data_IF_583570403715
#
_entry.id   IF_583570403715
#
_cell.length_a   1.000
_cell.length_b   1.000
_cell.length_c   1.000
_cell.angle_alpha   90.00
_cell.angle_beta   90.00
_cell.angle_gamma   90.00
#
_symmetry.space_group_name_H-M   'P 1'
#
loop_
_entity.id
_entity.type
_entity.pdbx_description
1 polymer ?
#
# COMPACT_ATOMS: atom_id res chain seq x y z
N UNK A 1 24.35 -19.44 -13.55
CA UNK A 1 23.34 -19.34 -11.68
C UNK A 1 21.88 -18.04 -12.29
N UNK A 2 22.44 -17.17 -13.19
CA UNK A 2 20.96 -16.41 -13.33
C UNK A 2 20.18 -17.20 -14.10
N UNK A 3 20.46 -18.13 -15.00
CA UNK A 3 19.05 -18.66 -15.99
C UNK A 3 18.06 -19.81 -14.56
N UNK A 4 18.95 -20.51 -13.90
CA UNK A 4 18.33 -21.39 -12.90
C UNK A 4 16.94 -21.00 -12.22
N UNK A 5 17.81 -19.66 -11.76
CA UNK A 5 16.15 -18.66 -10.93
C UNK A 5 15.45 -18.11 -11.85
N UNK A 6 15.80 -18.01 -13.07
CA UNK A 6 14.26 -16.74 -14.13
C UNK A 6 13.88 -18.59 -14.61
N UNK A 7 13.74 -19.27 -14.45
CA UNK A 7 13.27 -20.57 -14.87
C UNK A 7 12.56 -21.28 -13.81
N UNK A 8 13.05 -21.18 -12.51
CA UNK A 8 12.12 -21.51 -11.54
C UNK A 8 11.16 -20.24 -11.26
N UNK A 9 11.63 -19.18 -11.47
CA UNK A 9 10.43 -17.83 -11.32
C UNK A 9 9.38 -18.15 -11.99
N UNK A 10 9.71 -18.59 -13.62
CA UNK A 10 8.64 -18.36 -14.38
C UNK A 10 7.71 -19.95 -14.77
N UNK A 11 8.60 -21.02 -13.70
CA UNK A 11 7.53 -21.93 -13.49
C UNK A 11 6.40 -21.88 -12.36
N UNK A 12 7.27 -20.94 -11.18
CA UNK A 12 5.95 -20.42 -10.45
C UNK A 12 4.99 -19.87 -10.72
N UNK A 13 5.50 -18.58 -11.43
CA UNK A 13 4.37 -17.44 -12.09
C UNK A 13 3.18 -18.34 -13.13
N UNK A 14 4.04 -19.57 -13.37
CA UNK A 14 2.77 -20.11 -14.58
C UNK A 14 2.34 -21.57 -13.96
N UNK A 15 2.50 -21.86 -12.55
CA UNK A 15 1.90 -22.44 -11.77
C UNK A 15 0.69 -21.34 -11.40
N UNK A 16 1.34 -20.34 -11.10
CA UNK A 16 0.30 -19.68 -10.15
C UNK A 16 -0.99 -19.08 -11.57
N UNK A 17 -0.84 -19.11 -12.35
CA UNK A 17 -1.79 -18.62 -13.42
C UNK A 17 -2.97 -19.93 -14.00
N UNK A 18 -2.02 -21.53 -14.24
CA UNK A 18 -3.47 -22.46 -13.97
C UNK A 18 -3.48 -22.78 -12.76
N UNK A 19 -3.66 -22.33 -11.70
CA UNK A 19 -4.15 -22.62 -10.63
C UNK A 19 -5.59 -21.73 -10.74
N UNK A 20 -5.66 -20.77 -11.06
CA UNK A 20 -6.69 -19.48 -12.01
C UNK A 20 -7.77 -20.40 -12.50
N UNK A 21 -7.29 -21.51 -13.40
CA UNK A 21 -8.15 -21.86 -14.55
C UNK A 21 -9.15 -22.31 -14.46
N UNK A 22 -10.24 -23.22 -14.54
CA UNK A 22 -11.20 -24.30 -14.65
C UNK A 22 -10.52 -25.63 -14.54
N UNK A 23 -11.44 -26.30 -13.50
CA UNK A 23 -10.37 -27.87 -13.42
C UNK A 23 -10.47 -28.63 -14.83
N UNK A 24 -11.24 -28.19 -15.64
CA UNK A 24 -11.37 -28.85 -16.68
C UNK A 24 -10.64 -28.84 -17.75
N UNK A 25 -9.79 -27.22 -17.69
CA UNK A 25 -9.19 -26.87 -18.84
C UNK A 25 -7.78 -26.81 -18.39
N UNK A 26 -7.48 -26.77 -16.80
CA UNK A 26 -6.15 -26.51 -15.96
C UNK A 26 -5.05 -27.18 -16.76
N UNK A 27 -5.04 -28.81 -16.99
CA UNK A 27 -4.42 -29.56 -17.24
C UNK A 27 -3.41 -29.54 -18.68
N UNK A 28 -4.44 -29.10 -19.31
CA UNK A 28 -4.56 -29.15 -20.91
C UNK A 28 -3.12 -27.60 -21.26
N UNK A 29 -4.12 -26.61 -20.64
CA UNK A 29 -3.60 -24.84 -20.64
C UNK A 29 -2.11 -25.10 -20.15
N UNK A 30 -1.75 -26.19 -18.91
CA UNK A 30 -0.76 -25.84 -18.02
C UNK A 30 0.32 -26.62 -18.74
N UNK A 31 0.26 -27.86 -19.44
CA UNK A 31 0.92 -28.63 -20.37
C UNK A 31 1.48 -27.72 -21.65
N UNK A 32 0.39 -26.70 -22.29
CA UNK A 32 0.86 -25.90 -23.44
C UNK A 32 1.68 -25.02 -22.97
N UNK A 33 0.85 -24.35 -22.30
CA UNK A 33 2.40 -23.22 -21.38
C UNK A 33 3.63 -23.52 -20.93
N UNK A 34 3.66 -24.90 -20.21
CA UNK A 34 4.90 -25.67 -20.18
C UNK A 34 5.75 -25.55 -21.53
N UNK A 35 5.47 -26.29 -22.61
CA UNK A 35 6.23 -26.61 -23.57
C UNK A 35 6.61 -24.92 -24.40
N UNK A 36 5.91 -24.04 -24.28
CA UNK A 36 6.11 -22.97 -24.77
C UNK A 36 7.09 -22.63 -23.82
N UNK A 37 6.85 -22.18 -22.58
CA UNK A 37 8.25 -21.52 -21.62
C UNK A 37 9.75 -22.89 -21.62
N UNK A 38 9.30 -24.06 -22.00
CA UNK A 38 10.38 -24.73 -22.55
C UNK A 38 11.24 -24.08 -23.70
N UNK A 39 10.73 -24.38 -24.77
CA UNK A 39 11.42 -23.61 -26.19
C UNK A 39 11.95 -22.08 -25.95
N UNK A 40 11.53 -21.10 -25.20
CA UNK A 40 11.93 -19.96 -24.66
C UNK A 40 12.96 -20.18 -23.83
N UNK A 41 13.06 -21.06 -23.08
CA UNK A 41 13.95 -21.98 -21.97
C UNK A 41 15.28 -22.18 -22.90
N UNK A 42 15.09 -23.21 -24.07
CA UNK A 42 15.82 -23.69 -24.97
C UNK A 42 16.89 -22.72 -25.29
N UNK A 43 15.78 -22.01 -25.73
CA UNK A 43 16.82 -20.84 -27.02
C UNK A 43 17.63 -19.48 -25.73
N UNK A 44 17.77 -19.98 -24.84
CA UNK A 44 18.09 -18.85 -23.78
C UNK A 44 17.58 -17.54 -23.41
N UNK A 45 16.41 -17.16 -23.87
CA UNK A 45 15.85 -16.23 -23.82
C UNK A 45 15.05 -15.52 -22.24
N UNK A 46 15.74 -15.38 -22.03
CA UNK A 46 15.32 -15.01 -20.43
C UNK A 46 14.27 -14.01 -20.09
N UNK A 47 14.32 -12.57 -21.33
CA UNK A 47 13.26 -11.76 -20.95
C UNK A 47 11.93 -12.09 -21.67
N UNK A 48 12.13 -12.63 -22.89
CA UNK A 48 10.56 -12.93 -23.34
C UNK A 48 10.30 -14.40 -22.85
N UNK A 49 10.84 -15.39 -21.78
CA UNK A 49 10.03 -16.58 -21.11
C UNK A 49 9.63 -15.86 -19.71
N UNK A 50 10.09 -14.48 -19.25
CA UNK A 50 9.80 -14.11 -18.21
C UNK A 50 8.78 -13.06 -18.45
N UNK A 51 8.71 -12.09 -19.32
CA UNK A 51 7.65 -11.77 -19.88
C UNK A 51 6.20 -12.45 -20.43
N UNK A 52 6.43 -13.79 -21.33
CA UNK A 52 5.54 -15.01 -21.64
C UNK A 52 4.44 -15.29 -19.91
N UNK A 53 5.67 -15.38 -18.92
CA UNK A 53 4.93 -15.94 -17.60
C UNK A 53 4.79 -14.88 -17.20
N UNK A 54 4.83 -13.71 -16.91
CA UNK A 54 4.26 -12.47 -16.41
C UNK A 54 3.01 -12.42 -17.30
N UNK A 55 2.69 -12.07 -18.61
CA UNK A 55 1.14 -12.02 -19.26
C UNK A 55 0.48 -13.20 -18.72
N UNK A 56 0.78 -14.34 -18.88
CA UNK A 56 -0.07 -15.40 -18.35
C UNK A 56 -0.41 -15.05 -16.77
N UNK A 57 0.49 -14.92 -15.96
CA UNK A 57 -0.10 -14.14 -14.63
C UNK A 57 -0.61 -13.53 -14.50
N UNK A 58 -0.73 -12.53 -15.36
CA UNK A 58 -1.68 -11.12 -15.22
C UNK A 58 -3.05 -11.18 -16.43
N UNK A 59 -2.90 -12.16 -16.89
CA UNK A 59 -4.18 -12.23 -17.99
C UNK A 59 -5.50 -12.72 -16.73
N UNK A 60 -6.48 -12.16 -16.96
CA UNK A 60 -8.04 -12.60 -16.87
C UNK A 60 -8.88 -13.88 -16.95
N UNK A 61 -8.84 -14.71 -16.42
CA UNK A 61 -10.00 -15.70 -17.09
C UNK A 61 -11.10 -15.25 -17.93
N UNK A 62 -11.05 -15.27 -19.31
CA UNK A 62 -12.29 -14.85 -20.20
C UNK A 62 -13.65 -14.86 -19.07
N UNK A 63 -14.65 -13.83 -18.61
CA UNK A 63 -15.58 -13.81 -18.19
C UNK A 63 -16.90 -13.92 -19.06
N UNK A 64 -16.90 -15.94 -18.45
CA UNK A 64 -18.11 -16.61 -19.54
C UNK A 64 -18.62 -17.69 -19.22
N UNK A 65 -17.60 -18.76 -18.36
CA UNK A 65 -17.54 -20.31 -17.89
C UNK A 65 -18.15 -20.02 -16.45
N UNK A 66 -19.35 -19.90 -16.15
CA UNK A 66 -19.97 -20.08 -14.83
C UNK A 66 -19.24 -21.22 -13.78
N UNK A 67 -17.90 -21.26 -13.07
CA UNK A 67 -17.59 -21.99 -12.08
C UNK A 67 -18.24 -21.81 -10.88
N UNK A 68 -18.84 -23.37 -10.79
CA UNK A 68 -19.60 -23.49 -9.43
C UNK A 68 -19.35 -22.67 -7.86
N UNK A 69 -20.33 -22.39 -7.66
CA UNK A 69 -20.45 -21.21 -6.51
C UNK A 69 -19.74 -21.35 -5.38
N UNK A 70 -19.37 -21.73 -4.73
CA UNK A 70 -18.85 -21.72 -3.36
C UNK A 70 -17.15 -21.28 -3.32
N UNK A 71 -16.32 -21.95 -3.98
CA UNK A 71 -14.36 -21.91 -3.64
C UNK A 71 -13.88 -20.80 -4.04
N UNK A 72 -14.24 -19.93 -5.22
CA UNK A 72 -13.41 -18.87 -5.49
C UNK A 72 -13.50 -17.55 -4.91
N UNK A 73 -15.31 -17.19 -4.07
CA UNK A 73 -14.97 -16.13 -3.39
C UNK A 73 -14.15 -16.44 -1.76
N UNK A 74 -14.28 -17.51 -1.12
CA UNK A 74 -13.23 -17.50 0.08
C UNK A 74 -11.83 -18.25 -0.39
N UNK A 75 -11.85 -18.66 -1.37
CA UNK A 75 -10.17 -18.36 -1.75
C UNK A 75 -9.85 -16.62 -1.95
N UNK A 76 -10.41 -16.14 -2.97
CA UNK A 76 -10.26 -14.48 -3.16
C UNK A 76 -9.89 -13.64 -1.56
N UNK A 77 -11.18 -14.07 -0.77
CA UNK A 77 -11.54 -13.56 0.29
C UNK A 77 -10.21 -13.88 1.60
N UNK A 78 -9.68 -15.23 1.54
CA UNK A 78 -8.54 -15.14 2.17
C UNK A 78 -7.24 -14.61 1.75
N UNK A 79 -6.96 -14.96 0.23
CA UNK A 79 -6.14 -14.10 -0.47
C UNK A 79 -5.83 -12.74 -0.31
N UNK A 80 -7.27 -11.78 0.05
CA UNK A 80 -7.10 -10.46 0.88
C UNK A 80 -6.83 -10.61 1.82
N UNK A 81 -7.44 -11.00 2.47
CA UNK A 81 -6.88 -11.27 4.27
C UNK A 81 -5.22 -11.24 4.47
N UNK A 82 -4.74 -12.58 3.93
CA UNK A 82 -3.51 -12.47 3.84
C UNK A 82 -2.85 -10.73 3.41
N UNK A 83 -2.77 -10.25 1.84
CA UNK A 83 -2.48 -9.22 2.01
C UNK A 83 -2.44 -8.27 2.37
N UNK A 84 -4.13 -7.80 3.00
CA UNK A 84 -4.59 -7.43 3.92
C UNK A 84 -3.21 -7.27 5.29
N UNK A 85 -2.83 -8.67 5.81
CA UNK A 85 -2.39 -8.95 7.18
C UNK A 85 -0.69 -8.68 7.07
N UNK A 86 -0.46 -8.94 5.47
CA UNK A 86 1.14 -8.53 5.09
C UNK A 86 1.31 -7.00 4.60
N UNK A 87 0.84 -6.28 4.46
CA UNK A 87 0.70 -4.76 4.72
C UNK A 87 1.53 -3.79 6.06
N UNK A 88 1.34 -4.37 7.09
CA UNK A 88 2.28 -4.20 7.98
C UNK A 88 4.06 -4.14 8.09
N UNK A 89 3.80 -5.73 7.39
CA UNK A 89 5.00 -6.40 7.67
C UNK A 89 5.66 -5.21 6.31
N UNK A 90 4.94 -5.39 5.13
CA UNK A 90 5.63 -4.53 4.07
C UNK A 90 6.18 -3.20 4.27
N UNK A 91 5.00 -2.12 5.49
CA UNK A 91 5.37 -0.81 6.13
C UNK A 91 7.31 -1.02 6.96
N UNK A 92 6.74 -2.01 7.61
CA UNK A 92 8.31 -2.03 8.48
C UNK A 92 9.20 -2.58 7.13
N UNK A 93 9.00 -3.44 6.19
CA UNK A 93 10.10 -3.90 5.48
C UNK A 93 10.39 -2.46 4.52
N UNK A 94 9.56 -1.07 4.29
CA UNK A 94 10.13 0.16 3.24
C UNK A 94 10.55 0.60 4.32
N UNK A 95 10.29 0.66 5.61
CA UNK A 95 10.82 1.48 6.75
C UNK A 95 12.30 1.51 6.82
N UNK A 96 12.49 -0.12 7.07
CA UNK A 96 14.19 -0.65 7.51
C UNK A 96 14.64 -0.41 6.00
N UNK A 97 14.37 -0.62 4.88
CA UNK A 97 15.20 -0.06 3.31
C UNK A 97 15.51 1.05 3.90
N UNK A 98 14.13 2.52 4.05
CA UNK A 98 14.52 3.45 3.80
C UNK A 98 15.86 4.24 4.83
N UNK A 99 15.64 3.47 6.60
CA UNK A 99 17.00 3.40 7.16
C UNK A 99 18.50 3.11 6.28
N UNK A 100 18.41 1.89 6.04
CA UNK A 100 19.46 1.25 5.30
C UNK A 100 20.09 1.96 4.24
N UNK A 101 19.05 2.48 2.94
CA UNK A 101 19.06 3.46 2.08
C UNK A 101 19.99 4.71 2.97
N UNK A 102 19.55 5.21 3.62
CA UNK A 102 19.99 6.57 4.00
C UNK A 102 20.89 6.55 5.13
N UNK A 103 21.59 4.97 5.70
CA UNK A 103 23.05 4.84 6.64
C UNK A 103 23.96 4.80 5.15
N UNK A 104 23.47 4.51 3.95
CA UNK A 104 24.60 4.18 2.72
C UNK A 104 24.53 5.66 2.46
N UNK A 105 23.51 6.33 2.60
CA UNK A 105 23.57 7.82 1.61
C UNK A 105 24.48 8.43 2.61
N UNK A 106 24.51 8.48 3.71
CA UNK A 106 25.25 8.80 4.83
C UNK A 106 26.53 8.88 4.88
N UNK A 107 26.96 7.33 4.93
CA UNK A 107 28.27 7.07 5.16
C UNK A 107 29.30 6.89 3.80
N UNK A 108 28.74 6.83 2.33
CA UNK A 108 29.06 6.91 1.44
C UNK A 108 29.06 7.82 0.40
N UNK A 109 28.02 8.65 0.20
CA UNK A 109 27.57 9.29 -1.01
C UNK A 109 27.83 10.80 -0.37
N UNK A 110 27.05 11.16 0.81
CA UNK A 110 26.81 12.40 1.10
C UNK A 110 28.67 12.77 1.54
N UNK A 111 29.04 12.29 1.96
CA UNK A 111 30.89 12.49 2.19
C UNK A 111 31.25 13.09 1.29
N UNK A 112 31.34 11.93 0.04
CA UNK A 112 32.24 12.20 -1.23
C UNK A 112 31.88 12.77 -1.49
N UNK A 113 30.01 13.39 -1.71
CA UNK A 113 29.77 14.50 -2.51
C UNK A 113 30.24 16.46 -2.19
N UNK A 114 29.68 15.89 -0.60
CA UNK A 114 29.84 17.83 -0.05
C UNK A 114 30.71 17.72 0.88
N UNK A 115 31.75 17.14 1.58
CA UNK A 115 33.26 16.93 1.98
C UNK A 115 32.59 17.48 3.57
N UNK A 116 31.89 18.21 4.02
CA UNK A 116 31.36 18.79 4.46
C UNK A 116 30.22 17.79 5.69
N UNK A 117 30.80 17.12 7.09
CA UNK A 117 29.91 16.52 8.07
C UNK A 117 28.20 16.93 8.69
N UNK A 118 28.75 18.53 8.51
CA UNK A 118 27.41 18.99 9.15
C UNK A 118 26.36 19.03 8.30
N UNK A 119 26.58 19.41 6.70
CA UNK A 119 25.76 19.50 5.94
C UNK A 119 24.79 17.84 5.91
N UNK A 120 25.50 16.49 6.11
CA UNK A 120 24.97 15.75 5.90
C UNK A 120 24.05 15.36 6.90
N UNK A 121 24.44 15.86 8.26
CA UNK A 121 23.80 15.71 9.54
C UNK A 121 22.04 16.68 9.31
N UNK A 122 22.17 17.82 8.59
CA UNK A 122 21.07 18.64 8.18
C UNK A 122 20.16 17.75 7.37
N UNK A 123 20.60 17.30 6.17
CA UNK A 123 19.60 16.32 5.62
C UNK A 123 19.22 15.32 5.48
N UNK A 124 20.01 14.19 6.81
CA UNK A 124 19.13 13.10 6.98
C UNK A 124 17.73 13.01 7.13
N UNK A 125 17.47 13.92 8.10
CA UNK A 125 16.20 14.24 8.75
C UNK A 125 14.86 14.30 7.37
N UNK A 126 15.11 15.74 7.20
CA UNK A 126 14.73 16.00 5.47
C UNK A 126 14.17 14.55 4.42
N UNK A 127 15.39 13.85 4.18
CA UNK A 127 15.63 12.95 3.22
C UNK A 127 14.60 11.92 4.02
N UNK A 128 15.32 11.03 5.22
CA UNK A 128 14.32 10.00 5.34
C UNK A 128 12.37 10.40 5.45
N UNK A 129 12.43 11.85 6.06
CA UNK A 129 11.10 12.21 6.42
C UNK A 129 9.99 12.16 4.61
N UNK A 130 10.75 12.61 3.71
CA UNK A 130 10.76 12.26 2.04
C UNK A 130 10.53 11.48 1.81
N UNK A 131 11.08 10.30 1.86
CA UNK A 131 11.38 9.05 1.47
C UNK A 131 9.78 8.25 2.23
N UNK A 132 9.93 8.93 3.69
CA UNK A 132 8.58 8.07 4.68
C UNK A 132 7.39 8.41 3.73
N UNK A 133 7.04 9.99 3.19
CA UNK A 133 6.02 10.61 2.43
C UNK A 133 5.87 9.75 1.26
N UNK A 134 7.02 9.49 0.62
CA UNK A 134 6.82 8.72 -0.90
C UNK A 134 6.29 7.21 -0.48
N UNK A 135 6.47 6.52 0.59
CA UNK A 135 6.05 5.18 1.01
C UNK A 135 4.63 5.59 1.05
N UNK A 136 4.75 6.21 2.56
CA UNK A 136 3.16 6.68 2.39
C UNK A 136 2.57 6.77 1.13
N UNK A 137 2.64 7.78 0.57
CA UNK A 137 1.92 7.32 -1.32
C UNK A 137 1.64 6.68 -1.91
N UNK A 138 3.11 5.69 -1.85
CA UNK A 138 3.02 4.53 -2.20
C UNK A 138 1.79 3.50 -2.19
N UNK A 139 1.96 3.37 -0.61
CA UNK A 139 1.37 2.10 0.45
C UNK A 139 -0.46 2.89 0.28
N UNK A 140 -0.74 4.17 0.27
CA UNK A 140 -1.90 4.52 -0.05
C UNK A 140 -2.53 4.65 -1.49
N UNK A 141 -1.99 4.55 -2.57
CA UNK A 141 -1.70 3.90 -3.60
C UNK A 141 -2.45 2.38 -3.81
N UNK A 142 -1.25 1.54 -3.41
CA UNK A 142 -1.70 0.43 -3.42
C UNK A 142 -2.83 -0.16 -2.44
N UNK A 143 -2.89 0.43 -1.15
CA UNK A 143 -4.26 0.01 -0.41
C UNK A 143 -5.39 0.86 -1.24
N UNK A 144 -5.57 1.58 -2.19
CA UNK A 144 -6.46 1.57 -2.89
C UNK A 144 -7.03 0.83 -4.05
N UNK A 145 -5.73 0.16 -4.37
CA UNK A 145 -5.62 -0.53 -5.64
C UNK A 145 -6.76 -2.04 -5.15
N UNK A 146 -6.21 -2.14 -3.93
CA UNK A 146 -6.53 -3.31 -3.25
C UNK A 146 -7.80 -3.32 -2.58
N UNK A 147 -7.89 -1.89 -1.96
CA UNK A 147 -9.88 -1.54 -1.50
C UNK A 147 -10.76 -1.66 -2.70
N UNK A 148 -10.71 -1.56 -4.01
CA UNK A 148 -11.21 -1.83 -5.24
C UNK A 148 -11.41 -3.12 -5.75
N UNK A 149 -10.68 -4.07 -5.16
CA UNK A 149 -10.53 -5.21 -5.63
C UNK A 149 -11.30 -6.02 -4.69
N UNK A 150 -11.21 -5.59 -3.68
CA UNK A 150 -11.34 -6.43 -2.35
C UNK A 150 -12.48 -7.17 -2.02
N UNK A 151 -13.24 -8.23 -1.33
CA UNK A 151 -14.90 -8.57 -0.99
C UNK A 151 -15.38 -7.60 0.29
N UNK A 152 -14.70 -6.98 1.11
CA UNK A 152 -14.50 -6.38 1.73
C UNK A 152 -15.61 -4.88 1.48
N UNK A 153 -16.69 -5.21 0.83
CA UNK A 153 -17.32 -3.58 0.87
C UNK A 153 -17.95 -3.12 2.56
N UNK A 154 -18.56 -1.79 2.53
CA UNK A 154 -18.79 -1.37 3.25
C UNK A 154 -18.07 -0.88 4.62
N UNK A 155 -18.22 0.37 5.00
CA UNK A 155 -17.71 1.40 5.45
C UNK A 155 -16.90 0.63 6.94
N UNK A 156 -17.79 -0.01 7.60
CA UNK A 156 -17.71 -1.10 9.03
C UNK A 156 -16.84 -2.16 9.09
N UNK A 157 -17.06 -3.35 7.75
CA UNK A 157 -15.99 -4.01 8.06
C UNK A 157 -14.43 -3.39 7.92
N UNK A 158 -14.69 -3.10 7.13
CA UNK A 158 -12.82 -2.03 6.30
C UNK A 158 -12.74 -1.71 7.56
N UNK A 159 -13.40 -0.56 8.19
CA UNK A 159 -12.59 0.18 9.65
C UNK A 159 -12.43 -1.19 10.54
N UNK A 160 -13.14 -2.20 11.04
CA UNK A 160 -12.12 -2.78 11.51
C UNK A 160 -11.84 -3.66 11.62
N UNK A 161 -11.64 -4.69 10.67
CA UNK A 161 -10.53 -5.23 10.01
C UNK A 161 -9.32 -4.55 9.71
N UNK A 162 -9.11 -3.46 9.44
CA UNK A 162 -7.99 -2.17 9.16
C UNK A 162 -7.83 -1.81 10.60
N UNK A 163 -8.35 -1.54 11.38
CA UNK A 163 -7.84 -0.89 13.09
C UNK A 163 -7.33 -1.99 13.86
N UNK A 164 -8.12 -3.41 13.43
CA UNK A 164 -7.38 -4.29 14.19
C UNK A 164 -6.43 -4.68 13.77
N UNK A 165 -5.97 -4.77 12.62
CA UNK A 165 -4.55 -5.13 11.53
C UNK A 165 -3.96 -3.91 12.28
N UNK A 166 -3.77 -2.84 11.71
CA UNK A 166 -3.17 -1.35 12.04
C UNK A 166 -2.31 -1.48 13.24
N UNK A 167 -3.55 -1.37 14.30
CA UNK A 167 -3.67 -0.81 15.59
C UNK A 167 -2.57 -2.21 16.17
N UNK A 168 -3.19 -3.27 16.13
CA UNK A 168 -2.51 -4.66 16.93
C UNK A 168 -1.23 -4.70 15.96
N UNK A 169 -0.64 -3.92 14.97
CA UNK A 169 0.98 -4.10 14.33
C UNK A 169 1.56 -3.01 15.19
N UNK A 170 1.10 -1.93 15.63
CA UNK A 170 1.07 -0.98 16.31
C UNK A 170 1.84 -1.38 17.74
N UNK A 171 0.65 -1.61 18.44
CA UNK A 171 1.26 -2.41 19.90
C UNK A 171 1.99 -3.67 20.04
N UNK A 172 2.05 -4.73 19.08
CA UNK A 172 3.21 -5.74 19.11
C UNK A 172 4.67 -4.66 18.52
N UNK A 173 4.40 -3.39 17.83
CA UNK A 173 5.82 -3.02 17.70
C UNK A 173 6.06 -2.04 18.96
N UNK A 174 5.27 -1.46 20.03
CA UNK A 174 5.47 -1.35 20.57
C UNK A 174 5.82 -1.76 21.87
N UNK A 175 5.37 -3.04 22.15
CA UNK A 175 5.99 -4.76 23.02
C UNK A 175 7.08 -4.96 22.65
N UNK A 176 7.22 -4.80 21.57
CA UNK A 176 8.97 -5.11 21.33
C UNK A 176 9.99 -4.15 21.42
N UNK A 177 9.44 -2.72 21.36
CA UNK A 177 10.79 -2.10 21.90
C UNK A 177 10.79 -1.27 23.26
N UNK A 178 9.30 -1.61 23.82
CA UNK A 178 9.40 -1.03 25.37
C UNK A 178 9.33 0.23 25.44
N UNK A 179 8.94 1.25 23.92
CA UNK A 179 8.24 2.78 24.10
C UNK A 179 7.31 2.99 24.92
N UNK A 180 6.35 2.21 25.77
CA UNK A 180 4.88 2.25 26.44
C UNK A 180 4.50 3.37 25.44
N UNK A 181 4.14 3.23 23.84
CA UNK A 181 3.24 4.15 23.49
C UNK A 181 1.64 3.88 23.49
N UNK A 182 1.50 3.71 24.40
CA UNK A 182 -0.39 3.44 25.19
C UNK A 182 -0.83 5.13 25.09
N UNK A 183 -0.14 5.63 25.25
CA UNK A 183 -0.86 7.12 25.35
C UNK A 183 -0.68 8.18 23.77
N UNK A 184 0.12 7.49 22.93
CA UNK A 184 0.07 7.93 21.61
C UNK A 184 -0.78 7.30 20.71
N UNK A 185 -0.79 5.92 21.42
CA UNK A 185 -2.00 4.71 20.39
C UNK A 185 -3.08 5.20 21.17
N UNK A 186 -3.86 6.13 22.46
CA UNK A 186 -4.95 6.17 22.56
C UNK A 186 -5.82 7.38 21.88
N UNK A 187 -4.82 8.26 21.40
CA UNK A 187 -4.86 9.28 20.21
C UNK A 187 -4.70 8.55 18.71
N UNK A 188 -4.18 8.16 18.42
CA UNK A 188 -3.78 7.44 16.80
C UNK A 188 -4.79 6.59 16.92
N UNK A 189 -5.13 5.61 17.07
CA UNK A 189 -6.34 4.86 16.82
C UNK A 189 -7.72 5.34 16.75
N UNK A 190 -8.43 6.19 17.59
CA UNK A 190 -9.89 6.84 17.04
C UNK A 190 -9.49 7.85 16.11
N UNK A 191 -8.34 8.44 16.12
CA UNK A 191 -7.95 9.44 14.99
C UNK A 191 -8.80 8.53 13.67
N UNK A 192 -7.22 7.59 13.42
CA UNK A 192 -7.38 6.70 11.97
C UNK A 192 -8.52 5.89 11.61
N UNK A 193 -9.21 5.77 12.91
CA UNK A 193 -11.14 5.34 12.36
C UNK A 193 -11.51 6.64 12.30
N UNK A 194 -11.94 7.37 12.53
CA UNK A 194 -12.47 8.84 12.03
C UNK A 194 -12.03 8.92 10.59
N UNK A 195 -10.83 8.96 10.45
CA UNK A 195 -10.35 9.09 8.83
C UNK A 195 -10.58 8.46 7.66
N UNK A 196 -10.53 6.62 8.29
CA UNK A 196 -11.03 6.09 7.41
C UNK A 196 -12.29 6.30 7.25
N UNK A 197 -13.49 6.50 8.79
CA UNK A 197 -15.40 6.79 8.47
C UNK A 197 -15.32 7.95 7.32
N UNK A 198 -14.90 8.89 7.51
CA UNK A 198 -14.60 9.98 6.81
C UNK A 198 -14.54 10.53 4.99
N UNK A 199 -12.76 9.51 4.86
CA UNK A 199 -12.48 8.85 3.84
C UNK A 199 -13.30 8.19 2.81
N UNK A 200 -13.49 7.37 3.52
CA UNK A 200 -15.04 6.00 3.09
C UNK A 200 -16.09 7.05 2.37
N UNK A 201 -16.35 7.46 3.81
CA UNK A 201 -17.70 8.20 3.28
C UNK A 201 -17.91 8.88 2.40
N UNK A 202 -16.94 10.01 2.02
CA UNK A 202 -16.63 11.01 1.08
C UNK A 202 -16.17 10.44 -0.08
N UNK A 203 -15.65 9.37 -0.22
CA UNK A 203 -15.43 8.34 -1.84
C UNK A 203 -16.30 7.61 -2.09
N UNK A 204 -17.57 7.44 -1.36
CA UNK A 204 -18.87 6.59 -1.63
C UNK A 204 -19.77 7.76 -1.79
N UNK A 205 -19.60 8.81 -1.63
CA UNK A 205 -20.31 10.10 -2.46
C UNK A 205 -20.07 10.29 -3.93
N UNK A 206 -19.07 9.55 -4.25
CA UNK A 206 -18.16 10.03 -5.38
C UNK A 206 -17.16 11.02 -5.63
N UNK A 207 -16.58 11.52 -4.50
CA UNK A 207 -15.74 12.74 -4.00
C UNK A 207 -14.55 12.01 -3.26
N UNK A 208 -13.90 11.07 -3.98
CA UNK A 208 -12.38 10.43 -3.92
C UNK A 208 -11.27 11.39 -3.32
N UNK A 209 -11.41 12.03 -3.75
CA UNK A 209 -10.08 13.26 -3.65
C UNK A 209 -10.21 13.70 -2.55
N UNK A 210 -11.62 14.61 -1.98
CA UNK A 210 -11.91 15.30 -0.90
C UNK A 210 -11.96 13.82 0.01
N UNK A 211 -12.08 12.85 -0.18
CA UNK A 211 -12.00 12.01 0.80
C UNK A 211 -11.11 11.72 1.27
N UNK A 212 -9.84 11.32 0.57
CA UNK A 212 -8.42 11.40 0.32
C UNK A 212 -7.91 12.38 1.52
N UNK A 213 -7.53 13.81 0.89
CA UNK A 213 -7.48 14.80 1.39
C UNK A 213 -7.79 14.89 3.06
N UNK A 214 -9.36 15.02 3.33
CA UNK A 214 -9.60 15.05 4.45
C UNK A 214 -9.22 13.83 5.78
N UNK A 215 -9.24 13.42 5.14
CA UNK A 215 -8.46 11.96 5.49
C UNK A 215 -6.93 11.77 6.13
N UNK A 216 -6.42 12.45 4.59
CA UNK A 216 -4.67 12.63 5.31
C UNK A 216 -4.73 13.97 6.42
N UNK A 217 -5.49 14.83 6.10
CA UNK A 217 -5.31 16.14 7.18
C UNK A 217 -5.99 15.41 8.82
N UNK A 218 -6.79 14.92 8.79
CA UNK A 218 -7.06 14.41 9.99
C UNK A 218 -5.99 13.11 10.49
N UNK A 219 -4.70 12.45 9.45
CA UNK A 219 -4.09 11.82 9.91
C UNK A 219 -2.71 12.46 10.59
N UNK A 220 -2.64 13.30 9.74
CA UNK A 220 -1.11 13.75 9.96
C UNK A 220 -1.50 15.18 10.99
N UNK A 221 -2.70 15.41 11.71
CA UNK A 221 -2.82 15.91 12.79
C UNK A 221 -3.05 15.18 13.94
N UNK A 222 -3.71 13.71 13.56
CA UNK A 222 -3.47 12.74 14.77
C UNK A 222 -1.66 12.31 14.57
N UNK A 223 -1.13 12.10 13.78
CA UNK A 223 0.19 11.79 14.08
C UNK A 223 0.84 12.87 15.50
N UNK A 224 0.37 14.04 14.79
CA UNK A 224 1.04 15.43 16.00
C UNK A 224 0.65 15.21 17.29
N UNK A 225 -0.71 15.25 17.77
CA UNK A 225 -1.49 14.90 18.52
C UNK A 225 -0.79 13.70 19.81
N UNK A 226 -0.71 12.84 18.71
CA UNK A 226 -0.44 11.33 19.45
C UNK A 226 1.61 11.48 19.90
N UNK A 227 2.33 12.27 19.04
CA UNK A 227 3.38 12.01 19.58
C UNK A 227 3.46 13.84 20.57
N UNK A 228 2.67 14.58 20.49
CA UNK A 228 2.64 15.59 21.95
C UNK A 228 2.30 14.72 23.13
N UNK A 229 1.52 13.64 23.48
CA UNK A 229 0.98 13.10 24.01
C UNK A 229 2.03 12.12 24.89
N UNK A 230 2.31 11.49 23.62
CA UNK A 230 3.99 10.63 23.94
C UNK A 230 4.78 11.67 24.84
N UNK A 231 5.22 12.75 24.41
CA UNK A 231 6.06 13.35 24.75
C UNK A 231 6.04 13.93 26.34
N UNK A 232 4.66 14.58 26.28
CA UNK A 232 3.97 14.82 27.97
C UNK A 232 3.84 13.63 28.82
N UNK A 233 3.98 12.70 28.15
CA UNK A 233 4.14 11.32 29.45
C UNK A 233 5.77 10.78 29.85
N UNK A 234 6.22 11.50 28.54
CA UNK A 234 7.80 10.76 29.33
C UNK A 234 8.72 12.14 29.05
N UNK A 235 8.27 13.36 30.57
CA UNK A 235 9.36 14.24 30.50
C UNK A 235 10.60 13.74 30.36
N UNK A 236 11.76 13.96 29.44
CA UNK A 236 12.94 13.70 29.78
C UNK A 236 14.17 14.88 30.55
N UNK A 237 14.58 14.64 31.72
CA UNK A 237 15.53 15.00 32.28
C UNK A 237 16.54 15.26 32.39
N UNK A 238 16.55 15.25 30.92
CA UNK A 238 18.20 15.60 30.03
C UNK A 238 18.21 16.94 29.37
N UNK A 239 16.69 16.82 28.59
CA UNK A 239 16.79 18.51 27.62
C UNK A 239 15.36 18.84 28.14
N UNK A 240 15.29 19.84 28.22
CA UNK A 240 14.19 20.82 28.35
C UNK A 240 13.52 20.92 27.14
N UNK A 241 12.12 19.50 27.30
CA UNK A 241 11.18 20.02 25.76
C UNK A 241 11.03 20.74 25.54
N UNK A 242 10.91 21.54 24.56
CA UNK A 242 10.03 22.40 24.06
C UNK A 242 8.66 21.29 23.83
N UNK A 243 7.35 20.75 24.50
CA UNK A 243 6.52 20.30 24.09
C UNK A 243 5.99 20.85 22.89
N UNK A 244 5.86 22.26 22.88
CA UNK A 244 4.77 23.36 21.94
C UNK A 244 5.42 22.96 20.43
N UNK A 245 6.63 22.41 20.23
CA UNK A 245 7.34 22.03 18.98
C UNK A 245 6.90 20.63 18.73
N UNK A 246 6.48 19.51 19.08
CA UNK A 246 5.78 18.45 19.16
C UNK A 246 4.47 18.72 17.79
N UNK A 247 4.04 19.93 17.88
CA UNK A 247 3.17 20.08 17.06
C UNK A 247 3.53 20.57 15.41
N UNK A 248 4.66 20.51 15.07
CA UNK A 248 5.48 21.44 14.24
C UNK A 248 6.82 20.71 13.50
N UNK A 249 6.31 19.30 14.19
CA UNK A 249 7.48 18.40 13.48
C UNK A 249 7.93 18.41 12.43
N UNK A 250 6.84 17.97 11.04
CA UNK A 250 6.87 17.84 9.61
C UNK A 250 7.22 19.09 9.65
N UNK A 251 6.54 20.09 9.34
CA UNK A 251 7.00 20.88 9.00
C UNK A 251 8.59 21.98 9.44
N UNK A 252 9.06 21.71 10.65
CA UNK A 252 10.28 21.90 10.94
C UNK A 252 11.22 21.14 10.36
N UNK A 253 11.09 19.74 9.97
CA UNK A 253 11.84 18.98 9.78
C UNK A 253 12.13 19.23 8.25
N UNK A 254 10.98 19.78 7.49
CA UNK A 254 11.15 19.79 5.74
C UNK A 254 11.20 20.98 5.66
N UNK A 255 10.92 22.16 6.27
CA UNK A 255 11.87 23.81 5.82
C UNK A 255 12.33 24.07 6.55
N UNK A 256 13.22 23.48 7.91
CA UNK A 256 14.17 24.27 8.91
C UNK A 256 13.61 24.83 9.62
N UNK A 257 12.55 25.17 9.24
CA UNK A 257 11.48 26.41 9.82
C UNK A 257 10.85 26.39 10.89
N UNK A 258 11.07 26.90 11.97
CA UNK A 258 10.61 27.25 13.53
C UNK A 258 9.45 27.76 13.77
N UNK A 259 8.94 28.55 12.31
CA UNK A 259 8.27 29.99 12.37
C UNK A 259 8.93 31.20 12.83
N UNK A 260 10.25 31.18 12.79
CA UNK A 260 11.04 32.43 13.81
C UNK A 260 11.25 31.76 15.21
N UNK A 261 10.72 30.50 15.68
CA UNK A 261 10.77 30.69 16.97
C UNK A 261 12.42 30.12 17.78
N UNK A 262 13.10 30.44 18.60
CA UNK A 262 13.91 29.82 19.14
C UNK A 262 14.80 28.64 19.32
N UNK A 263 13.84 27.71 18.99
CA UNK A 263 13.64 26.17 19.29
C UNK A 263 12.81 25.71 18.70
N UNK A 264 12.82 24.63 18.11
CA UNK A 264 14.12 23.52 18.61
C UNK A 264 15.23 23.39 17.62
N UNK A 265 16.44 23.54 18.45
CA UNK A 265 17.87 23.31 18.34
C UNK A 265 17.84 22.05 17.06
N UNK A 266 18.96 22.01 16.39
CA UNK A 266 18.96 21.14 15.48
C UNK A 266 19.37 19.95 16.20
N UNK A 267 20.09 19.46 17.43
CA UNK A 267 19.81 18.67 18.21
C UNK A 267 19.21 18.26 18.92
N UNK A 268 17.93 19.02 19.39
CA UNK A 268 17.12 18.95 19.51
C UNK A 268 16.01 17.98 18.64
N UNK A 269 16.13 18.62 17.44
CA UNK A 269 15.52 17.70 16.52
C UNK A 269 16.31 16.58 16.01
N UNK A 270 17.41 16.22 15.88
CA UNK A 270 17.91 14.74 16.30
C UNK A 270 17.09 13.90 17.20
N UNK A 271 17.33 14.72 18.40
CA UNK A 271 17.23 13.56 19.41
C UNK A 271 15.72 12.93 19.34
N UNK A 272 14.56 13.54 19.14
CA UNK A 272 13.71 13.79 18.30
C UNK A 272 13.21 12.68 17.12
N UNK A 273 14.29 12.48 16.70
CA UNK A 273 15.11 11.41 15.51
C UNK A 273 15.08 10.29 16.25
N UNK A 274 16.13 9.79 17.20
CA UNK A 274 16.63 8.95 17.79
C UNK A 274 15.89 8.14 18.48
N UNK A 275 15.29 8.70 19.33
CA UNK A 275 13.99 8.50 20.62
C UNK A 275 12.98 7.88 19.77
N UNK A 276 12.35 8.35 18.63
CA UNK A 276 11.00 8.16 17.95
C UNK A 276 11.18 7.73 16.57
N UNK A 277 12.62 7.41 15.47
CA UNK A 277 12.63 7.19 14.25
C UNK A 277 12.25 6.73 13.80
N UNK A 278 11.25 5.27 13.89
CA UNK A 278 10.12 4.22 13.15
C UNK A 278 9.10 4.86 13.19
N UNK A 279 8.45 5.46 14.43
CA UNK A 279 7.16 5.33 14.53
C UNK A 279 5.98 5.85 14.14
N UNK A 280 6.93 7.67 14.28
CA UNK A 280 5.72 8.17 13.04
C UNK A 280 5.77 8.21 11.59
N UNK A 281 6.40 7.78 11.37
CA UNK A 281 6.58 7.09 9.75
C UNK A 281 6.00 6.00 9.61
N UNK A 282 6.03 5.07 10.60
CA UNK A 282 5.54 3.55 10.56
C UNK A 282 3.55 3.90 10.55
N UNK A 283 3.33 4.79 11.70
CA UNK A 283 1.76 5.14 11.56
C UNK A 283 1.51 5.92 10.06
N UNK A 284 2.35 6.83 9.64
CA UNK A 284 2.44 7.37 8.25
C UNK A 284 1.68 6.36 7.42
N UNK A 285 2.56 5.44 7.01
CA UNK A 285 2.48 4.68 6.16
C UNK A 285 1.35 3.74 6.71
N UNK A 286 1.42 2.97 7.39
CA UNK A 286 -0.20 2.51 8.31
C UNK A 286 -1.51 3.23 7.89
N UNK A 287 -1.06 4.64 8.32
CA UNK A 287 -2.63 5.37 7.84
C UNK A 287 -2.63 5.48 6.27
N UNK A 288 -1.87 5.58 5.86
CA UNK A 288 -1.79 6.27 4.33
C UNK A 288 -2.05 4.69 3.18
N UNK A 289 -2.32 3.58 4.24
CA UNK A 289 -2.70 2.59 3.16
C UNK A 289 -4.38 2.04 3.92
N UNK A 290 -3.99 2.42 5.50
CA UNK A 290 -5.86 2.67 5.74
C UNK A 290 -6.98 3.16 5.02
N UNK A 291 -6.62 4.51 4.76
CA UNK A 291 -7.48 5.90 3.58
C UNK A 291 -7.27 5.03 2.53
N UNK A 292 -6.53 5.00 1.91
CA UNK A 292 -6.25 4.12 0.44
C UNK A 292 -6.89 2.84 0.55
N UNK A 293 -7.10 2.18 0.98
CA UNK A 293 -7.95 1.08 1.40
C UNK A 293 -9.53 1.38 1.43
N UNK A 294 -9.81 2.16 2.37
CA UNK A 294 -11.04 3.01 2.52
C UNK A 294 -12.04 3.31 1.43
N UNK A 295 -10.96 4.41 0.48
CA UNK A 295 -11.56 5.17 -0.47
C UNK A 295 -11.55 3.77 -1.59
N UNK A 296 -11.08 2.91 -1.64
CA UNK A 296 -10.90 2.58 -2.78
C UNK A 296 -11.98 0.87 -2.72
N UNK A 297 -12.22 0.65 -0.94
CA UNK A 297 -13.40 0.00 -1.34
C UNK A 297 -14.68 1.12 -1.40
N UNK A 298 -14.39 1.95 -1.13
CA UNK A 298 -16.09 2.69 -1.01
C UNK A 298 -16.64 2.90 -2.34
N UNK A 299 -15.44 2.54 -3.40
CA UNK A 299 -16.27 2.50 -4.71
C UNK A 299 -17.56 1.98 -5.28
N UNK A 300 -18.62 2.36 -5.36
CA UNK A 300 -19.55 1.39 -6.08
C UNK A 300 -19.19 0.47 -7.50
N UNK A 301 -19.69 -1.14 -6.77
CA UNK A 301 -19.02 -2.12 -7.77
C UNK A 301 -19.44 -1.28 -8.94
N UNK A 302 -18.62 -1.20 -10.30
CA UNK A 302 -18.66 -1.04 -11.34
C UNK A 302 -20.19 -1.88 -11.77
N UNK A 303 -21.49 -1.83 -12.32
CA UNK A 303 -22.38 -2.67 -12.62
C UNK A 303 -21.61 -3.29 -13.91
N UNK A 304 -21.60 -4.59 -14.53
CA UNK A 304 -21.17 -5.00 -15.41
C UNK A 304 -22.47 -3.98 -16.56
N UNK A 305 -21.93 -3.51 -16.78
CA UNK A 305 -22.52 -2.33 -18.44
C UNK A 305 -23.75 -3.22 -18.97
N UNK A 306 -24.74 -3.18 -18.85
CA UNK A 306 -25.47 -4.26 -19.50
C UNK A 306 -25.16 -4.54 -20.87
N UNK A 307 -24.71 -5.45 -21.42
CA UNK A 307 -24.34 -5.82 -22.68
C UNK A 307 -24.94 -5.26 -23.41
N UNK A 308 -24.40 -4.53 -24.87
CA UNK A 308 -25.69 -4.13 -25.83
C UNK A 308 -25.56 -5.58 -26.59
N UNK A 309 -27.17 -5.79 -26.03
CA UNK A 309 -27.51 -7.25 -26.91
C UNK A 309 -28.53 -6.66 -27.27
N UNK A 310 -28.70 -6.15 -28.54
CA UNK A 310 -29.49 -5.54 -29.34
C UNK A 310 -28.80 -4.29 -30.77
N UNK A 311 -28.36 -5.01 -31.01
CA UNK A 311 -28.52 -4.37 -32.76
C UNK A 311 -27.43 -5.24 -33.76
N UNK A 312 -27.75 -7.16 -33.99
CA UNK A 312 -27.85 -7.69 -34.89
C UNK A 312 -28.32 -8.45 -35.72
N UNK A 313 -30.07 -8.27 -34.62
CA UNK A 313 -31.09 -9.25 -35.70
C UNK A 313 -31.86 -8.59 -36.38
N UNK A 314 -31.51 -7.55 -37.20
CA UNK A 314 -31.85 -6.84 -38.16
C UNK A 314 -30.93 -7.28 -39.79
N UNK A 315 -30.61 -7.95 -40.38
CA UNK A 315 -30.46 -8.45 -41.53
C UNK A 315 -31.72 -9.05 -42.06
N UNK A 316 -32.71 -8.01 -41.89
CA UNK A 316 -34.21 -8.63 -42.40
C UNK A 316 -34.03 -9.36 -43.59
N UNK A 317 -34.99 -10.79 -43.83
CA UNK A 317 -35.31 -11.76 -44.63
C UNK A 317 -36.18 -11.00 -45.50
N UNK A 318 -35.98 -10.05 -46.31
CA UNK A 318 -36.26 -9.68 -47.85
C UNK A 318 -36.10 -10.15 -49.38
N UNK A 319 -36.77 -11.28 -49.97
CA UNK A 319 -36.36 -11.70 -51.11
C UNK A 319 -37.24 -12.93 -51.68
N UNK A 320 -37.96 -13.62 -50.63
CA UNK A 320 -38.41 -14.40 -51.56
C UNK A 320 -40.10 -13.63 -52.62
N UNK A 321 -39.40 -13.74 -53.84
CA UNK A 321 -40.55 -13.22 -55.28
C UNK A 321 -39.99 -14.38 -56.09
N UNK A 322 -40.97 -15.43 -56.20
CA UNK A 322 -41.59 -15.97 -57.18
C UNK A 322 -42.48 -15.39 -58.20
N UNK A 323 -41.75 -15.60 -60.04
CA UNK A 323 -42.46 -15.31 -60.61
C UNK A 323 -42.15 -16.18 -62.14
N UNK A 324 -43.45 -17.02 -62.05
CA UNK A 324 -43.63 -18.09 -63.48
C UNK A 324 -42.91 -17.60 -65.16
N UNK A 325 -42.55 -18.51 -65.50
CA UNK A 325 -42.89 -19.12 -66.83
C UNK A 325 -42.80 -20.35 -67.18
#
# INVERSE_FOLDING_TARGET
>A
MVSRLADRLARALLRAAAARQPLALRADLHREWLAELHVLAAEGRIKPLLGYALSLAASRPAPGETLTEGGPALRRAVGHAVLVLLAPALCHGLLVVSFLAMGVLRDRLLPAVLGDGALVYRLQLPLVTLFALCFAVLMGWAGRRLGARGPLRGRWPVAIVLLVVVAGTAMLADALTGFNLGGAMAVWVPSLLLAVLVAGRKAGLGRPRRGWLLGAAIMVLAIEGAMLVHTLRHPSEAVTWHYEYALLWLPAVLADWSFGLPYPTAEELFWLGDVLPALPQLVLLLSAYAIGYAVGAARPAQEPSPGVSSASSSVSAAGGGTSSA
#
